data_IF_480242467140
#
_entry.id   IF_480242467140
#
_cell.length_a   1.000
_cell.length_b   1.000
_cell.length_c   1.000
_cell.angle_alpha   90.00
_cell.angle_beta   90.00
_cell.angle_gamma   90.00
#
_symmetry.space_group_name_H-M   'P 1'
#
loop_
_entity.id
_entity.type
_entity.pdbx_description
1 polymer ?
#
# COMPACT_ATOMS: atom_id res chain seq x y z
N UNK A 1 -2.73 -0.10 -5.32
CA UNK A 1 -3.07 1.22 -5.26
C UNK A 1 -4.00 2.19 -6.47
N UNK A 2 -2.93 2.48 -8.09
CA UNK A 2 -3.34 3.14 -8.20
C UNK A 2 -5.14 2.60 -8.77
N UNK A 3 -5.15 1.31 -8.91
CA UNK A 3 -6.32 0.79 -9.80
C UNK A 3 -7.54 1.01 -9.20
N UNK A 4 -7.28 1.32 -7.43
CA UNK A 4 -8.60 1.75 -6.53
C UNK A 4 -8.54 3.54 -6.08
N UNK A 5 -8.06 4.05 -7.23
CA UNK A 5 -8.40 5.19 -7.06
C UNK A 5 -7.14 6.33 -6.26
N UNK A 6 -5.97 5.61 -6.06
CA UNK A 6 -5.15 6.40 -4.99
C UNK A 6 -3.90 7.07 -6.08
N UNK A 7 -3.51 8.48 -5.97
CA UNK A 7 -2.30 8.81 -6.36
C UNK A 7 -1.14 7.96 -6.18
N UNK A 8 0.58 8.07 -7.02
CA UNK A 8 1.14 7.06 -6.53
C UNK A 8 1.83 8.43 -6.39
N UNK A 9 3.33 8.86 -5.84
CA UNK A 9 4.38 10.02 -5.65
C UNK A 9 5.18 9.23 -5.34
N UNK A 10 6.75 9.02 -6.18
CA UNK A 10 7.93 8.63 -5.22
C UNK A 10 8.47 10.17 -4.35
N UNK A 11 8.83 9.37 -3.35
CA UNK A 11 9.65 10.90 -2.43
C UNK A 11 10.95 9.99 -2.23
N UNK A 12 11.73 11.06 -2.11
CA UNK A 12 13.05 11.18 -1.76
C UNK A 12 13.73 9.75 -1.12
N UNK A 13 14.18 8.99 -1.90
CA UNK A 13 14.70 7.61 -1.80
C UNK A 13 14.02 6.39 -1.96
N UNK A 14 13.59 5.59 -1.54
CA UNK A 14 12.93 4.01 -1.43
C UNK A 14 11.44 4.79 -0.75
N UNK A 15 11.02 5.57 -1.13
CA UNK A 15 9.80 5.74 -0.25
C UNK A 15 8.53 6.13 -1.22
N UNK A 16 7.05 5.36 -1.26
CA UNK A 16 6.17 5.52 -2.45
C UNK A 16 5.33 6.19 -1.13
N UNK A 17 4.46 7.35 -1.39
CA UNK A 17 3.55 8.14 -1.07
C UNK A 17 2.32 7.95 -2.02
N UNK A 18 1.34 7.06 -1.33
CA UNK A 18 -0.22 7.29 -1.73
C UNK A 18 -1.22 8.49 -1.17
N UNK A 19 -1.76 8.48 -2.01
CA UNK A 19 -3.01 9.65 -1.72
C UNK A 19 -4.07 9.62 -2.43
N UNK A 20 -5.14 9.41 -1.67
CA UNK A 20 -6.68 9.36 -2.53
C UNK A 20 -6.96 10.65 -3.28
N UNK A 21 -7.19 10.14 -4.65
CA UNK A 21 -7.76 11.27 -5.61
C UNK A 21 -8.77 10.96 -6.22
N UNK A 22 -9.62 10.06 -6.29
CA UNK A 22 -11.04 9.50 -6.27
C UNK A 22 -11.53 8.71 -5.36
N UNK A 23 -11.19 8.91 -4.33
CA UNK A 23 -11.29 7.84 -3.52
C UNK A 23 -12.32 8.22 -2.01
N UNK A 24 -13.32 7.60 -1.47
CA UNK A 24 -13.84 8.06 -0.12
C UNK A 24 -12.92 7.85 0.59
N UNK A 25 -11.65 6.90 0.82
CA UNK A 25 -10.62 6.85 1.63
C UNK A 25 -10.21 7.98 2.34
N UNK A 26 -9.95 7.81 3.50
CA UNK A 26 -9.16 9.25 3.91
C UNK A 26 -7.98 9.12 4.57
N UNK A 27 -6.89 9.68 4.09
CA UNK A 27 -5.35 9.51 4.61
C UNK A 27 -4.81 9.02 3.81
N UNK A 28 -3.28 9.39 3.40
CA UNK A 28 -2.38 9.07 3.25
C UNK A 28 -1.70 7.58 3.09
N UNK A 29 -0.93 6.97 2.87
CA UNK A 29 0.09 5.71 3.43
C UNK A 29 1.38 5.98 2.85
N UNK A 30 2.47 5.57 2.95
CA UNK A 30 3.87 5.13 2.67
C UNK A 30 4.20 3.48 2.90
N UNK A 31 4.57 2.91 1.54
CA UNK A 31 5.77 2.40 1.48
C UNK A 31 7.12 2.16 0.90
N UNK A 32 7.65 1.57 1.78
CA UNK A 32 8.98 1.44 1.25
C UNK A 32 9.28 0.24 0.16
N UNK A 33 9.85 1.01 -0.62
CA UNK A 33 10.25 0.33 -1.88
C UNK A 33 11.25 -0.52 -2.19
N UNK A 34 11.15 -2.14 -2.22
CA UNK A 34 11.45 -3.59 -1.68
C UNK A 34 12.63 -3.27 -2.40
N UNK A 35 13.90 -3.35 -2.56
CA UNK A 35 15.21 -3.48 -3.15
C UNK A 35 15.11 -4.53 -3.83
N UNK A 36 15.46 -4.68 -5.45
CA UNK A 36 15.39 -5.44 -6.36
C UNK A 36 14.73 -6.85 -6.29
N UNK A 37 15.66 -7.55 -4.99
CA UNK A 37 15.38 -9.28 -5.19
C UNK A 37 14.58 -9.31 -3.59
N UNK A 38 14.00 -8.72 -2.39
CA UNK A 38 13.54 -8.89 -1.53
C UNK A 38 11.93 -9.60 -1.18
N UNK A 39 11.82 -10.58 -1.35
CA UNK A 39 10.28 -10.60 -0.92
C UNK A 39 9.79 -10.09 0.47
N UNK A 40 8.51 -9.41 0.68
CA UNK A 40 8.36 -9.15 1.87
C UNK A 40 8.37 -9.86 2.98
N UNK A 41 8.73 -9.91 3.70
CA UNK A 41 8.93 -10.67 4.87
C UNK A 41 7.67 -10.84 5.32
N UNK A 42 7.19 -12.20 5.86
CA UNK A 42 5.70 -11.94 7.08
C UNK A 42 4.97 -11.09 7.98
N UNK A 43 6.34 -10.39 8.42
CA UNK A 43 5.84 -9.50 9.50
C UNK A 43 5.67 -8.42 9.02
N UNK A 44 6.52 -8.26 8.59
CA UNK A 44 6.27 -6.56 7.97
C UNK A 44 5.01 -6.33 7.07
N UNK A 45 4.71 -7.72 6.00
CA UNK A 45 3.35 -7.56 5.42
C UNK A 45 2.09 -7.64 6.46
N UNK A 46 2.04 -8.77 7.17
CA UNK A 46 1.23 -8.22 8.31
C UNK A 46 1.43 -6.74 9.15
N UNK A 47 2.24 -6.80 9.19
CA UNK A 47 1.96 -5.10 9.52
C UNK A 47 1.28 -4.00 8.88
N UNK A 48 1.60 -4.07 7.52
CA UNK A 48 1.10 -3.23 6.40
C UNK A 48 -0.62 -3.41 6.29
N UNK A 49 -0.80 -4.86 6.34
CA UNK A 49 -2.39 -5.17 6.54
C UNK A 49 -3.11 -4.73 7.37
N UNK A 50 -2.62 -4.84 8.57
CA UNK A 50 -3.28 -4.00 9.77
C UNK A 50 -3.37 -2.87 9.69
N UNK A 51 -2.22 -1.95 9.28
CA UNK A 51 -2.78 -0.45 8.84
C UNK A 51 -3.65 -0.06 7.81
N UNK A 52 -3.52 -1.08 6.69
CA UNK A 52 -4.41 -1.28 5.14
C UNK A 52 -5.92 -1.35 6.04
N UNK A 53 -6.20 -2.19 6.81
CA UNK A 53 -7.24 -2.64 7.56
C UNK A 53 -8.00 -1.42 8.60
N UNK A 54 -6.88 -0.94 9.30
CA UNK A 54 -7.46 0.55 10.10
C UNK A 54 -7.84 1.73 9.58
N UNK A 55 -7.04 1.97 8.27
CA UNK A 55 -7.29 3.01 7.60
C UNK A 55 -8.23 3.00 6.39
N UNK A 56 -9.20 1.77 5.54
CA UNK A 56 -9.39 1.60 4.70
C UNK A 56 -10.34 0.71 4.92
N UNK A 57 -10.16 -0.26 5.99
CA UNK A 57 -11.10 -1.32 6.01
C UNK A 57 -10.45 -2.38 5.39
N UNK A 58 -9.24 -2.39 4.28
CA UNK A 58 -8.84 -3.32 3.83
C UNK A 58 -8.57 -5.16 4.13
N UNK A 59 -9.29 -6.24 3.49
CA UNK A 59 -8.64 -7.45 3.97
C UNK A 59 -7.99 -7.78 3.01
N UNK A 60 -7.27 -9.43 3.13
CA UNK A 60 -7.04 -10.14 2.10
C UNK A 60 -8.34 -9.87 0.70
N UNK A 61 -9.05 -9.69 1.00
CA UNK A 61 -9.84 -9.70 -0.06
C UNK A 61 -10.23 -8.61 -1.00
N UNK A 62 -9.55 -7.66 -0.70
CA UNK A 62 -9.23 -6.28 -1.53
C UNK A 62 -7.74 -6.59 -2.67
N UNK A 63 -6.97 -7.59 -2.60
CA UNK A 63 -5.88 -7.78 -2.82
C UNK A 63 -6.03 -8.97 -4.42
N UNK A 64 -5.92 -8.76 -5.37
CA UNK A 64 -5.82 -9.37 -6.26
C UNK A 64 -4.52 -10.84 -6.55
N UNK A 65 -4.58 -12.28 -6.43
CA UNK A 65 -3.72 -13.15 -6.94
C UNK A 65 -3.47 -12.36 -8.46
N UNK A 66 -2.27 -12.15 -8.60
CA UNK A 66 -1.58 -12.20 -10.37
C UNK A 66 -1.57 -14.43 -10.54
N UNK A 67 -2.20 -14.56 -11.14
CA UNK A 67 -1.61 -15.93 -11.64
C UNK A 67 -0.56 -15.91 -12.33
#
# INVERSE_FOLDING_TARGET
MSSVGFGAQKLCGSVWHFSPVKSNYQGSIHFYELHLNSKLSFIIARRYSRRLTRAYGWTGEQFGLRK
#
